data_IF_561141077333
#
_entry.id   IF_561141077333
#
_cell.length_a   1.000
_cell.length_b   1.000
_cell.length_c   1.000
_cell.angle_alpha   90.00
_cell.angle_beta   90.00
_cell.angle_gamma   90.00
#
_symmetry.space_group_name_H-M   'P 1'
#
loop_
_entity.id
_entity.type
_entity.pdbx_description
1 polymer ?
#
# COMPACT_ATOMS: atom_id res chain seq x y z
N UNK A 1 -2.74 -1.14 0.42
CA UNK A 1 -2.76 -0.05 -1.28
C UNK A 1 -1.52 0.64 -1.33
N UNK A 2 -0.82 0.80 -2.49
CA UNK A 2 0.31 1.66 -2.55
C UNK A 2 -0.13 2.89 -3.99
N UNK A 3 -0.15 4.04 -3.47
CA UNK A 3 0.15 4.80 -4.59
C UNK A 3 1.59 5.19 -5.11
N UNK A 4 1.93 5.36 -6.37
CA UNK A 4 3.03 5.46 -6.87
C UNK A 4 2.71 7.20 -7.48
N UNK A 5 3.71 7.87 -6.69
CA UNK A 5 4.14 9.15 -8.06
C UNK A 5 5.11 8.62 -8.95
N UNK A 6 4.42 8.66 -10.76
CA UNK A 6 5.06 8.14 -11.54
C UNK A 6 5.78 9.19 -11.63
N UNK A 7 6.11 11.10 -11.84
CA UNK A 7 7.17 11.78 -11.77
C UNK A 7 8.16 11.77 -10.88
N UNK A 8 8.53 10.94 -9.71
CA UNK A 8 9.12 10.65 -9.29
C UNK A 8 10.23 10.22 -10.14
N UNK A 9 11.81 10.55 -9.72
CA UNK A 9 12.67 10.16 -10.52
C UNK A 9 13.65 8.78 -10.05
N UNK A 10 13.47 7.94 -9.05
CA UNK A 10 13.81 7.22 -8.48
C UNK A 10 12.74 6.16 -9.05
N UNK A 11 11.72 6.11 -9.40
CA UNK A 11 10.54 5.30 -9.83
C UNK A 11 10.77 4.73 -11.20
N UNK A 12 11.72 5.73 -12.01
CA UNK A 12 11.97 5.78 -13.55
C UNK A 12 13.11 4.09 -13.88
N UNK A 13 13.59 3.43 -12.45
CA UNK A 13 14.36 2.45 -12.67
C UNK A 13 13.60 0.98 -12.42
N UNK A 14 11.86 1.23 -12.31
CA UNK A 14 11.37 0.22 -12.55
C UNK A 14 10.85 -0.16 -14.21
N UNK A 15 11.86 -0.66 -14.28
CA UNK A 15 11.69 -1.33 -15.93
C UNK A 15 11.41 -2.89 -16.50
N UNK A 16 10.67 -3.36 -17.33
CA UNK A 16 10.75 -4.75 -17.07
C UNK A 16 11.74 -5.78 -17.19
N UNK A 17 12.84 -5.24 -17.04
CA UNK A 17 14.26 -5.97 -17.34
C UNK A 17 14.87 -5.97 -15.19
N UNK A 18 14.37 -4.79 -14.95
CA UNK A 18 14.95 -4.90 -13.40
C UNK A 18 13.55 -5.64 -12.33
N UNK A 19 12.62 -5.34 -12.70
CA UNK A 19 11.55 -6.14 -12.33
C UNK A 19 11.42 -8.00 -12.35
N UNK A 20 12.11 -7.96 -13.59
CA UNK A 20 11.94 -9.56 -13.69
C UNK A 20 13.69 -10.22 -13.33
N UNK A 21 14.51 -9.56 -12.74
CA UNK A 21 15.86 -9.90 -12.23
C UNK A 21 15.85 -9.42 -10.99
N UNK A 22 15.41 -8.75 -10.21
CA UNK A 22 15.47 -8.40 -8.86
C UNK A 22 14.51 -9.68 -7.98
N UNK A 23 14.82 -9.21 -6.69
CA UNK A 23 14.07 -10.36 -5.77
C UNK A 23 12.91 -9.83 -5.04
N UNK A 24 12.05 -10.55 -4.99
CA UNK A 24 10.49 -10.17 -4.41
C UNK A 24 10.49 -9.48 -3.18
N UNK A 25 12.04 -9.68 -2.25
CA UNK A 25 11.90 -8.46 -1.20
C UNK A 25 12.40 -7.26 -1.55
N UNK A 26 13.68 -6.87 -2.31
CA UNK A 26 13.55 -5.54 -3.14
C UNK A 26 12.77 -4.87 -3.33
N UNK A 27 11.55 -5.71 -4.48
CA UNK A 27 10.46 -4.86 -4.94
C UNK A 27 9.48 -4.73 -3.81
N UNK A 28 9.34 -5.79 -2.78
CA UNK A 28 7.86 -5.89 -1.78
C UNK A 28 8.64 -4.56 -0.84
N UNK A 29 9.96 -4.43 -0.63
CA UNK A 29 10.18 -3.43 0.52
C UNK A 29 10.70 -2.04 -0.18
N UNK A 30 10.63 -1.60 -1.13
CA UNK A 30 10.71 -0.34 -1.84
C UNK A 30 12.29 -0.06 -1.52
N UNK A 31 13.29 -0.94 -1.81
CA UNK A 31 14.48 -0.77 -1.78
C UNK A 31 15.40 0.26 -2.63
N UNK A 32 14.88 0.37 -3.42
CA UNK A 32 15.33 1.55 -4.71
C UNK A 32 15.26 2.70 -3.88
N UNK A 33 13.96 2.89 -2.90
CA UNK A 33 13.93 4.30 -2.39
C UNK A 33 14.91 4.54 -0.91
N UNK A 34 14.86 5.72 -0.54
CA UNK A 34 15.04 5.49 0.98
C UNK A 34 13.97 5.90 1.83
N UNK A 35 13.83 5.34 2.40
CA UNK A 35 12.79 5.82 3.53
C UNK A 35 12.01 6.98 3.89
N UNK A 36 12.90 8.15 3.28
CA UNK A 36 12.36 9.37 3.60
C UNK A 36 11.27 9.93 2.20
N UNK A 37 11.85 8.81 1.66
CA UNK A 37 10.94 9.31 -0.21
C UNK A 37 10.03 8.19 0.06
N UNK A 38 9.32 7.53 1.49
CA UNK A 38 8.02 7.28 1.48
C UNK A 38 7.22 7.60 2.58
N UNK A 39 6.20 8.18 2.50
CA UNK A 39 5.12 8.61 2.48
C UNK A 39 4.15 7.56 3.15
N UNK A 40 3.18 7.83 4.18
CA UNK A 40 2.30 6.67 5.15
C UNK A 40 0.76 7.67 4.30
N UNK A 41 -0.20 6.74 4.44
CA UNK A 41 -1.20 6.41 4.24
C UNK A 41 -2.11 5.98 5.18
N UNK A 42 -3.18 7.55 5.39
CA UNK A 42 -4.37 6.67 6.41
C UNK A 42 -4.87 5.25 6.29
N UNK A 43 -4.43 4.47 7.31
CA UNK A 43 -5.10 3.23 7.24
C UNK A 43 -6.48 3.18 6.85
N UNK A 44 -7.53 4.49 7.14
CA UNK A 44 -8.94 4.50 6.03
C UNK A 44 -9.06 3.99 4.88
N UNK A 45 -7.62 3.84 3.58
CA UNK A 45 -7.15 4.08 2.72
C UNK A 45 -7.09 2.63 2.50
N UNK A 46 -6.87 1.63 3.64
CA UNK A 46 -6.53 0.45 3.50
C UNK A 46 -6.97 -0.66 4.76
N UNK A 47 -8.77 0.08 4.79
CA UNK A 47 -9.23 -0.57 6.18
C UNK A 47 -9.29 -2.40 5.68
N UNK A 48 -8.98 -2.93 6.59
CA UNK A 48 -8.86 -4.45 6.89
C UNK A 48 -10.02 -4.82 7.58
N UNK A 49 -11.13 -5.28 6.73
CA UNK A 49 -12.17 -5.92 7.25
C UNK A 49 -11.70 -6.77 8.54
N UNK A 50 -12.16 -6.89 9.67
CA UNK A 50 -12.08 -7.88 11.00
C UNK A 50 -10.84 -7.37 11.69
N UNK A 51 -10.01 -6.52 11.31
CA UNK A 51 -8.88 -6.11 11.76
C UNK A 51 -8.86 -4.77 12.29
N UNK A 52 -9.42 -4.12 11.69
CA UNK A 52 -9.62 -2.48 11.76
C UNK A 52 -11.21 -2.31 12.34
N UNK A 53 -11.04 -1.48 13.01
CA UNK A 53 -12.44 -0.74 13.97
C UNK A 53 -12.50 0.79 13.64
N UNK A 54 -13.87 1.49 13.38
CA UNK A 54 -14.15 2.27 13.51
C UNK A 54 -14.12 2.76 15.13
N UNK A 55 -13.71 3.86 15.34
CA UNK A 55 -13.85 4.58 16.91
C UNK A 55 -14.83 5.31 16.79
N UNK A 56 -15.95 5.05 17.96
CA UNK A 56 -16.75 5.85 18.62
C UNK A 56 -17.03 7.29 18.09
N UNK A 57 -17.51 8.35 17.45
CA UNK A 57 -16.87 10.14 17.99
C UNK A 57 -15.75 10.14 17.08
N UNK A 58 -15.04 9.48 16.35
CA UNK A 58 -14.14 9.59 15.25
C UNK A 58 -14.37 9.79 14.05
N UNK A 59 -14.86 10.68 12.89
CA UNK A 59 -15.10 10.47 11.56
C UNK A 59 -13.79 10.37 11.04
N UNK A 60 -12.79 10.25 11.47
CA UNK A 60 -11.02 9.87 10.85
C UNK A 60 -10.87 8.29 10.35
N UNK A 61 -11.32 7.93 11.32
CA UNK A 61 -11.57 6.08 11.48
C UNK A 61 -12.35 5.41 10.59
N UNK A 62 -13.19 6.14 9.47
CA UNK A 62 -14.69 6.10 8.99
C UNK A 62 -13.70 5.14 7.32
N UNK A 63 -14.08 3.65 7.17
CA UNK A 63 -13.08 3.36 5.82
C UNK A 63 -13.60 4.49 4.45
N UNK A 64 -12.78 4.24 4.08
CA UNK A 64 -12.98 5.28 2.42
C UNK A 64 -12.46 4.20 1.28
N UNK A 65 -11.72 3.07 1.80
CA UNK A 65 -11.26 1.85 1.01
C UNK A 65 -11.21 0.86 1.66
N UNK A 66 -12.17 -0.39 1.32
CA UNK A 66 -12.43 -1.41 2.10
C UNK A 66 -11.19 -2.45 1.58
N UNK A 67 -10.61 -3.30 2.32
CA UNK A 67 -10.04 -4.34 2.17
C UNK A 67 -10.51 -5.92 2.53
N UNK A 68 -11.18 -6.77 1.97
CA UNK A 68 -11.62 -7.92 2.09
C UNK A 68 -10.10 -8.71 2.10
N UNK A 69 -9.48 -9.08 3.44
CA UNK A 69 -8.00 -9.76 3.36
C UNK A 69 -8.20 -11.33 3.86
N UNK A 70 -9.54 -11.91 4.44
CA UNK A 70 -9.98 -12.98 4.77
C UNK A 70 -10.39 -13.79 4.11
N UNK A 71 -10.66 -13.68 2.72
CA UNK A 71 -11.19 -14.07 1.93
C UNK A 71 -12.64 -14.49 2.42
N UNK A 72 -13.69 -14.03 1.46
CA UNK A 72 -14.93 -14.07 1.43
C UNK A 72 -15.29 -15.71 1.35
N UNK A 73 -16.57 -16.09 1.89
CA UNK A 73 -17.67 -16.42 0.92
C UNK A 73 -17.91 -15.56 -0.09
N UNK A 74 -18.01 -16.24 -1.46
CA UNK A 74 -18.27 -16.24 -2.35
C UNK A 74 -19.67 -15.72 -2.46
N UNK A 75 -19.89 -13.87 -2.54
CA UNK A 75 -21.62 -14.03 -3.02
C UNK A 75 -21.86 -14.32 -4.53
#
# INVERSE_FOLDING_TARGET
MVLYNCGHPKNKVLTPEVVNKESGAFLHRFQWLGDDEIGEIPFVWNFLVGHKKVVEGDEGTFPKAVHYTLGGPWF
#
